data_IF_770316441669
#
_entry.id   IF_770316441669
#
_cell.length_a   1.000
_cell.length_b   1.000
_cell.length_c   1.000
_cell.angle_alpha   90.00
_cell.angle_beta   90.00
_cell.angle_gamma   90.00
#
_symmetry.space_group_name_H-M   'P 1'
#
loop_
_entity.id
_entity.type
_entity.pdbx_description
1 polymer ?
#
# COMPACT_ATOMS: atom_id res chain seq x y z
N UNK A 1 -4.68 -32.39 -6.74
CA UNK A 1 -5.48 -32.20 -5.83
C UNK A 1 -6.89 -32.28 -6.84
N UNK A 2 -7.59 -33.02 -5.48
CA UNK A 2 -8.90 -33.77 -6.28
C UNK A 2 -9.65 -32.59 -6.02
N UNK A 3 -9.94 -31.78 -5.24
CA UNK A 3 -11.01 -30.68 -4.67
C UNK A 3 -10.84 -29.50 -3.92
N UNK A 4 -11.13 -28.50 -3.58
CA UNK A 4 -11.01 -27.88 -2.11
C UNK A 4 -12.37 -27.78 -1.46
N UNK A 5 -12.83 -27.87 -0.47
CA UNK A 5 -13.91 -27.84 0.50
C UNK A 5 -13.69 -26.03 1.35
N UNK A 6 -14.50 -25.64 1.71
CA UNK A 6 -14.59 -24.13 2.25
C UNK A 6 -15.53 -24.61 3.87
N UNK A 7 -15.55 -24.54 4.86
CA UNK A 7 -16.06 -25.05 5.98
C UNK A 7 -16.33 -23.68 7.01
N UNK A 8 -17.35 -23.89 7.38
CA UNK A 8 -17.31 -22.10 8.50
C UNK A 8 -17.73 -23.08 9.90
N UNK A 9 -16.66 -22.13 10.86
CA UNK A 9 -16.57 -22.84 11.88
C UNK A 9 -17.85 -22.14 13.10
N UNK A 10 -18.83 -22.23 13.10
CA UNK A 10 -19.76 -22.06 13.54
C UNK A 10 -20.11 -22.27 14.99
N UNK A 11 -20.35 -21.19 15.77
CA UNK A 11 -21.16 -21.40 17.48
C UNK A 11 -19.86 -20.93 18.22
N UNK A 12 -19.03 -20.14 17.85
CA UNK A 12 -17.37 -19.40 18.53
C UNK A 12 -18.36 -17.90 19.39
N UNK A 13 -19.09 -17.32 19.22
CA UNK A 13 -19.78 -16.78 19.94
C UNK A 13 -18.72 -15.28 19.59
N UNK A 14 -19.11 -14.25 20.68
CA UNK A 14 -18.53 -13.23 20.80
C UNK A 14 -17.14 -13.40 21.79
N UNK A 15 -16.08 -12.98 20.76
CA UNK A 15 -14.72 -12.61 21.55
C UNK A 15 -14.10 -11.59 22.33
N UNK A 16 -13.62 -11.91 23.73
CA UNK A 16 -13.30 -10.94 24.35
C UNK A 16 -11.94 -11.26 25.10
N UNK A 17 -11.17 -9.80 25.26
CA UNK A 17 -10.03 -9.31 25.26
C UNK A 17 -9.18 -10.87 26.30
N UNK A 18 -8.18 -11.53 26.33
CA UNK A 18 -7.52 -12.41 26.79
C UNK A 18 -8.40 -13.85 26.35
N UNK A 19 -9.17 -14.11 25.36
CA UNK A 19 -9.58 -15.58 25.30
C UNK A 19 -9.06 -16.16 24.18
N UNK A 20 -8.80 -17.51 24.69
CA UNK A 20 -8.29 -18.48 24.01
C UNK A 20 -8.72 -19.21 22.59
N UNK A 21 -8.22 -18.44 21.57
CA UNK A 21 -8.77 -18.26 20.53
C UNK A 21 -8.62 -20.15 19.97
N UNK A 22 -7.31 -20.88 20.37
CA UNK A 22 -7.22 -21.91 19.90
C UNK A 22 -8.21 -22.95 20.76
N UNK A 23 -8.28 -22.59 21.69
CA UNK A 23 -9.35 -23.49 22.76
C UNK A 23 -11.00 -23.35 22.32
N UNK A 24 -11.44 -22.15 21.54
CA UNK A 24 -12.67 -21.36 20.79
C UNK A 24 -12.82 -22.56 19.94
N UNK A 25 -11.77 -22.22 19.04
CA UNK A 25 -11.71 -22.99 17.75
C UNK A 25 -11.94 -24.79 17.85
N UNK A 26 -11.00 -24.85 18.60
CA UNK A 26 -11.32 -26.37 18.44
C UNK A 26 -12.12 -27.10 19.68
N UNK A 27 -13.17 -26.31 20.24
CA UNK A 27 -14.36 -26.94 20.73
C UNK A 27 -15.76 -26.69 19.66
N UNK A 28 -15.56 -25.54 18.84
CA UNK A 28 -17.09 -25.65 17.82
C UNK A 28 -16.16 -26.03 16.85
N UNK A 29 -14.96 -26.50 16.11
CA UNK A 29 -14.16 -27.51 15.26
C UNK A 29 -13.61 -28.92 15.70
N UNK A 30 -14.42 -29.59 16.29
CA UNK A 30 -13.88 -31.09 16.97
C UNK A 30 -13.65 -32.11 15.19
N UNK A 31 -13.74 -31.53 14.30
CA UNK A 31 -13.96 -32.51 13.20
C UNK A 31 -12.34 -31.85 12.33
N UNK A 32 -11.56 -30.60 12.72
CA UNK A 32 -10.62 -30.08 12.20
C UNK A 32 -9.68 -31.83 11.85
N UNK A 33 -8.67 -31.42 11.02
CA UNK A 33 -7.58 -32.70 10.84
C UNK A 33 -6.92 -31.57 10.22
N UNK A 34 -5.30 -32.75 10.00
CA UNK A 34 -4.18 -32.46 9.65
C UNK A 34 -3.91 -31.69 8.17
N UNK A 35 -3.45 -30.59 7.81
CA UNK A 35 -3.42 -30.41 6.87
C UNK A 35 -4.67 -29.48 6.23
N UNK A 36 -5.64 -28.88 7.75
CA UNK A 36 -6.43 -27.88 6.92
C UNK A 36 -5.84 -26.70 7.60
N UNK A 37 -6.14 -25.63 6.55
CA UNK A 37 -6.29 -23.87 7.11
C UNK A 37 -7.12 -23.62 7.26
N UNK A 38 -6.69 -22.65 8.77
CA UNK A 38 -7.93 -21.84 9.16
C UNK A 38 -7.88 -20.54 8.96
N UNK A 39 -8.70 -20.22 8.09
CA UNK A 39 -8.58 -18.49 7.69
C UNK A 39 -9.80 -17.89 8.75
N UNK A 40 -8.71 -16.80 9.60
CA UNK A 40 -9.53 -16.53 11.29
C UNK A 40 -9.75 -14.95 10.41
N UNK A 41 -10.32 -14.12 10.84
CA UNK A 41 -10.74 -12.86 10.76
C UNK A 41 -9.61 -12.26 12.15
N UNK A 42 -8.90 -11.13 11.47
CA UNK A 42 -8.58 -9.95 12.15
C UNK A 42 -9.17 -9.68 13.53
N UNK A 43 -10.26 -9.84 12.87
CA UNK A 43 -11.03 -8.85 14.28
C UNK A 43 -11.02 -9.91 15.88
N UNK A 44 -11.21 -11.22 15.28
CA UNK A 44 -10.92 -11.90 16.73
C UNK A 44 -10.01 -12.13 17.57
N UNK A 45 -8.79 -11.86 16.66
CA UNK A 45 -7.51 -11.66 17.45
C UNK A 45 -6.99 -10.72 17.53
N UNK A 46 -7.82 -9.49 17.12
CA UNK A 46 -7.60 -7.85 17.44
C UNK A 46 -8.34 -8.07 18.80
N UNK A 47 -9.63 -8.68 19.12
CA UNK A 47 -10.21 -8.54 20.10
C UNK A 47 -9.95 -9.72 21.60
N UNK A 48 -8.94 -10.83 20.67
CA UNK A 48 -8.61 -11.52 21.60
C UNK A 48 -6.79 -10.75 22.44
N UNK A 49 -6.38 -10.39 21.64
CA UNK A 49 -5.35 -9.38 21.87
C UNK A 49 -5.55 -7.53 22.56
N UNK A 50 -7.04 -7.85 22.85
CA UNK A 50 -7.05 -6.24 23.35
C UNK A 50 -6.80 -5.08 22.58
N UNK A 51 -7.15 -5.19 21.19
CA UNK A 51 -6.70 -4.33 20.24
C UNK A 51 -8.20 -3.42 20.21
N UNK A 52 -8.68 -2.60 20.98
CA UNK A 52 -10.20 -2.21 21.44
C UNK A 52 -9.62 -0.30 22.01
N UNK A 53 -9.96 0.28 21.03
CA UNK A 53 -9.91 1.71 21.64
C UNK A 53 -11.63 2.50 21.73
N UNK A 54 -11.43 3.01 23.08
CA UNK A 54 -12.84 3.67 23.36
C UNK A 54 -12.97 4.78 22.70
N UNK A 55 -14.23 5.23 22.05
CA UNK A 55 -14.91 6.81 21.76
C UNK A 55 -15.90 6.78 21.89
N UNK A 56 -16.47 7.89 22.39
CA UNK A 56 -17.87 8.25 22.39
C UNK A 56 -18.96 7.32 21.31
N UNK A 57 -19.79 6.95 21.52
CA UNK A 57 -20.99 6.47 21.46
C UNK A 57 -21.58 7.39 19.67
N UNK A 58 -21.51 8.84 19.39
CA UNK A 58 -22.04 9.52 18.68
C UNK A 58 -21.43 10.81 18.88
N UNK A 59 -21.46 12.10 18.24
CA UNK A 59 -20.90 13.38 18.09
C UNK A 59 -19.80 13.45 17.00
N UNK A 60 -19.09 14.84 17.13
CA UNK A 60 -18.11 15.14 16.95
C UNK A 60 -16.67 14.61 17.33
N UNK A 61 -16.55 14.58 18.69
CA UNK A 61 -15.40 14.15 19.29
C UNK A 61 -15.16 12.84 18.95
N UNK A 62 -16.07 11.91 18.43
CA UNK A 62 -16.17 10.43 17.84
C UNK A 62 -15.42 10.22 16.09
N UNK A 63 -15.56 11.07 15.61
CA UNK A 63 -14.82 11.52 14.65
C UNK A 63 -13.36 11.93 14.40
N UNK A 64 -13.26 12.69 15.77
CA UNK A 64 -11.84 12.78 16.10
C UNK A 64 -11.23 11.99 16.63
N UNK A 65 -11.67 11.26 17.23
CA UNK A 65 -10.91 9.92 18.08
C UNK A 65 -10.95 9.30 16.77
N UNK A 66 -11.68 8.76 15.99
CA UNK A 66 -11.27 7.81 15.08
C UNK A 66 -10.72 8.73 14.25
N UNK A 67 -10.40 9.96 13.95
CA UNK A 67 -9.33 10.68 12.97
C UNK A 67 -7.82 10.45 13.79
N UNK A 68 -7.99 10.57 15.23
CA UNK A 68 -6.85 10.17 16.11
C UNK A 68 -6.09 8.58 16.33
N UNK A 69 -6.54 7.86 15.92
CA UNK A 69 -6.60 6.48 16.09
C UNK A 69 -6.22 5.99 14.40
N UNK A 70 -6.59 6.47 13.23
CA UNK A 70 -6.22 6.59 12.23
C UNK A 70 -5.04 7.48 11.88
N UNK A 71 -4.24 8.48 12.51
CA UNK A 71 -3.23 9.22 12.76
C UNK A 71 -2.28 8.40 13.32
N UNK A 72 -2.52 7.40 14.37
CA UNK A 72 -1.80 6.62 15.23
C UNK A 72 -1.54 5.09 14.20
N UNK A 73 -2.25 4.79 13.60
CA UNK A 73 -2.52 3.55 12.91
C UNK A 73 -1.71 4.21 11.52
N UNK A 74 -1.55 5.01 10.93
CA UNK A 74 -1.07 5.50 10.06
C UNK A 74 0.19 6.00 9.93
N UNK A 75 1.65 5.29 8.99
CA UNK A 75 2.71 5.73 8.56
C UNK A 75 2.55 7.01 7.31
N UNK A 76 2.38 7.05 6.49
CA UNK A 76 2.40 7.49 5.60
C UNK A 76 0.96 7.55 5.01
N UNK A 77 0.23 8.81 4.33
CA UNK A 77 -1.59 8.76 3.46
C UNK A 77 -0.75 8.55 2.30
N UNK A 78 -1.06 7.79 1.76
CA UNK A 78 -1.27 7.18 -0.39
C UNK A 78 -2.07 8.30 -0.87
N UNK A 79 -3.93 8.33 -0.42
CA UNK A 79 -4.66 9.12 -1.02
C UNK A 79 -5.80 9.27 -0.20
N UNK A 80 -5.99 10.65 -0.18
CA UNK A 80 -7.38 10.85 -0.29
C UNK A 80 -8.73 11.97 -0.77
N UNK A 81 -9.66 11.15 -0.16
CA UNK A 81 -10.85 11.86 -1.35
C UNK A 81 -11.43 12.28 0.01
N UNK A 82 -12.03 12.90 0.13
CA UNK A 82 -13.07 13.17 1.81
C UNK A 82 -12.79 13.15 2.82
N UNK A 83 -13.46 12.31 3.70
CA UNK A 83 -13.28 11.88 4.98
C UNK A 83 -12.35 10.36 4.54
N UNK A 84 -12.69 9.81 3.68
CA UNK A 84 -11.64 8.46 3.17
C UNK A 84 -10.05 8.72 3.09
N UNK A 85 -9.56 7.82 3.50
CA UNK A 85 -7.97 7.85 3.19
C UNK A 85 -7.31 6.31 3.36
N UNK A 86 -6.86 6.50 1.88
CA UNK A 86 -6.07 5.00 1.75
C UNK A 86 -4.18 5.03 2.47
N UNK A 87 -4.56 4.95 3.67
CA UNK A 87 -3.07 4.86 3.85
C UNK A 87 -2.11 3.40 4.17
N UNK A 88 -1.05 3.47 4.15
CA UNK A 88 0.19 2.82 4.84
C UNK A 88 0.15 2.39 6.13
N UNK A 89 -0.33 1.31 6.78
CA UNK A 89 0.00 1.43 7.87
C UNK A 89 1.19 1.35 8.69
N UNK A 90 1.94 1.46 9.94
CA UNK A 90 2.96 0.77 10.05
C UNK A 90 3.51 -0.87 10.36
N UNK A 91 2.21 -1.55 9.67
CA UNK A 91 2.68 -3.09 9.38
C UNK A 91 3.42 -3.08 8.04
N UNK A 92 3.09 -2.15 6.93
CA UNK A 92 3.11 -1.67 5.52
C UNK A 92 2.16 -1.99 4.68
N UNK A 93 0.50 -2.86 5.55
CA UNK A 93 -0.70 -2.79 4.76
C UNK A 93 -0.91 -1.38 3.76
N UNK A 94 -1.15 -0.88 2.28
CA UNK A 94 -1.81 0.11 1.83
C UNK A 94 -3.48 -0.60 1.36
N UNK A 95 -4.18 0.35 2.64
CA UNK A 95 -5.88 -0.05 2.70
C UNK A 95 -6.60 1.40 3.33
N UNK A 96 -7.72 1.12 3.03
CA UNK A 96 -8.71 2.18 3.22
C UNK A 96 -8.90 2.27 5.12
N UNK A 97 -8.72 3.44 5.62
CA UNK A 97 -8.81 3.35 6.93
C UNK A 97 -7.60 3.00 8.19
N UNK A 98 -6.76 2.34 7.51
CA UNK A 98 -5.73 1.78 8.62
C UNK A 98 -6.63 0.21 8.54
N UNK A 99 -7.58 0.26 8.02
CA UNK A 99 -7.94 -1.59 8.64
C UNK A 99 -8.71 -1.50 10.63
N UNK A 100 -8.94 0.12 10.47
CA UNK A 100 -9.86 0.41 11.93
C UNK A 100 -11.36 -0.09 11.12
N UNK A 101 -11.58 -0.91 12.27
CA UNK A 101 -12.90 -1.38 11.86
C UNK A 101 -14.09 -0.65 13.18
N UNK A 102 -15.24 -0.24 12.92
CA UNK A 102 -16.14 0.30 13.92
C UNK A 102 -17.68 -0.93 13.47
N UNK A 103 -17.23 -1.85 13.13
CA UNK A 103 -18.87 -2.93 12.97
C UNK A 103 -18.05 -4.06 14.01
N UNK A 104 -19.39 -4.43 14.14
CA UNK A 104 -19.08 -6.24 14.77
C UNK A 104 -18.74 -5.75 16.27
N UNK A 105 -19.34 -4.27 16.81
CA UNK A 105 -18.56 -3.96 18.46
C UNK A 105 -19.23 -3.18 18.60
N UNK A 106 -19.48 -2.94 19.61
CA UNK A 106 -20.48 -1.95 20.38
C UNK A 106 -20.10 -0.55 19.77
N UNK A 107 -20.83 0.53 19.63
CA UNK A 107 -20.83 1.62 19.56
C UNK A 107 -19.65 2.74 20.30
N UNK A 108 -19.17 2.16 21.69
CA UNK A 108 -18.35 2.96 21.93
C UNK A 108 -16.80 2.62 21.57
N UNK A 109 -16.94 1.75 20.63
CA UNK A 109 -14.91 1.16 20.33
C UNK A 109 -15.18 1.20 19.24
N UNK A 110 -13.47 1.47 18.51
CA UNK A 110 -13.23 1.07 17.54
C UNK A 110 -11.71 -0.36 17.91
N UNK A 111 -12.22 -1.19 16.61
CA UNK A 111 -11.26 -2.44 16.49
C UNK A 111 -9.75 -1.56 15.99
N UNK A 112 -8.96 -1.69 16.46
CA UNK A 112 -7.59 -1.90 15.49
C UNK A 112 -7.02 -3.09 14.63
N UNK A 113 -6.60 -3.37 13.64
CA UNK A 113 -5.25 -4.48 13.76
C UNK A 113 -4.65 -4.84 14.84
N UNK A 114 -4.45 -6.55 14.30
CA UNK A 114 -3.59 -7.01 15.44
C UNK A 114 -2.11 -6.41 15.55
N UNK A 115 -1.07 -6.13 16.27
CA UNK A 115 -0.17 -5.57 16.58
C UNK A 115 1.01 -5.94 15.48
N UNK A 116 0.94 -7.85 15.15
CA UNK A 116 2.27 -8.08 14.42
C UNK A 116 1.06 -9.26 14.21
N UNK A 117 0.18 -9.17 13.00
CA UNK A 117 -0.33 -10.47 12.55
C UNK A 117 0.54 -11.80 12.15
N UNK A 118 1.35 -11.31 11.98
CA UNK A 118 2.26 -13.07 11.63
C UNK A 118 2.73 -12.97 12.93
N UNK A 119 3.16 -12.63 14.12
CA UNK A 119 3.09 -12.94 15.12
C UNK A 119 1.95 -13.91 15.71
N UNK A 120 0.43 -13.33 15.40
CA UNK A 120 -0.49 -13.13 16.54
C UNK A 120 -1.11 -14.90 15.60
N UNK A 121 -0.91 -15.17 14.19
CA UNK A 121 -0.97 -16.04 13.67
C UNK A 121 -0.21 -17.44 13.80
N UNK A 122 1.03 -17.33 14.09
CA UNK A 122 2.62 -18.25 14.96
C UNK A 122 1.90 -18.74 15.98
N UNK A 123 1.62 -17.48 17.09
CA UNK A 123 1.07 -18.10 18.31
C UNK A 123 -0.21 -18.93 18.31
N UNK A 124 -1.08 -18.71 17.42
CA UNK A 124 -1.87 -19.60 17.56
C UNK A 124 -1.95 -20.95 16.34
N UNK A 125 -0.73 -20.80 15.66
CA UNK A 125 -0.52 -22.61 14.89
C UNK A 125 0.27 -23.00 16.38
N UNK A 126 1.26 -22.25 16.77
CA UNK A 126 1.81 -23.38 17.94
C UNK A 126 0.82 -23.43 19.07
N UNK A 127 -0.24 -22.55 19.67
CA UNK A 127 -1.36 -23.18 20.80
C UNK A 127 -1.82 -24.64 19.69
N UNK A 128 -2.26 -24.26 18.52
CA UNK A 128 -2.64 -25.67 17.98
C UNK A 128 -2.00 -26.93 17.54
N UNK A 129 -0.95 -26.62 17.57
CA UNK A 129 0.24 -27.83 17.12
C UNK A 129 0.66 -28.34 18.67
N UNK A 130 0.03 -27.74 19.73
CA UNK A 130 0.15 -28.24 21.20
C UNK A 130 -0.54 -29.15 21.65
N UNK A 131 -1.88 -28.82 20.95
CA UNK A 131 -3.09 -29.68 20.87
C UNK A 131 -3.14 -30.64 20.11
N UNK A 132 -2.07 -31.00 18.85
CA UNK A 132 -1.88 -32.73 18.35
C UNK A 132 -2.72 -31.91 16.64
N UNK A 133 -2.71 -30.56 16.34
CA UNK A 133 -3.01 -30.30 15.35
C UNK A 133 -2.28 -29.65 14.60
N UNK A 134 -1.58 -29.95 13.22
CA UNK A 134 -0.90 -29.81 11.91
C UNK A 134 -1.41 -28.95 11.07
N UNK A 135 -1.70 -28.01 10.96
CA UNK A 135 -2.44 -26.98 10.14
C UNK A 135 -2.08 -25.51 9.80
N UNK A 136 -2.53 -24.94 9.05
CA UNK A 136 -1.79 -23.34 8.80
C UNK A 136 -3.05 -22.48 9.04
N UNK A 137 -2.90 -21.76 9.08
CA UNK A 137 -3.22 -20.38 9.85
C UNK A 137 -2.66 -19.46 9.17
N UNK A 138 -4.77 -18.37 8.80
CA UNK A 138 -4.06 -17.34 8.05
C UNK A 138 -5.08 -15.85 9.01
N UNK A 139 -4.54 -15.03 9.48
CA UNK A 139 -5.58 -13.59 10.03
C UNK A 139 -5.45 -12.92 8.77
N UNK A 140 -6.77 -13.21 8.44
CA UNK A 140 -7.52 -12.05 7.31
C UNK A 140 -8.37 -10.78 7.65
N UNK A 141 -8.06 -9.92 6.54
CA UNK A 141 -9.11 -9.30 6.60
C UNK A 141 -9.59 -8.61 5.25
N UNK A 142 -10.94 -7.87 5.88
CA UNK A 142 -11.66 -7.36 3.78
C UNK A 142 -10.78 -6.73 3.87
N UNK A 143 -10.92 -6.21 2.61
CA UNK A 143 -9.96 -4.67 2.01
C UNK A 143 -10.62 -4.67 0.51
N UNK A 144 -10.51 -3.75 0.25
CA UNK A 144 -10.58 -2.91 -1.34
C UNK A 144 -9.20 -3.27 -2.35
N UNK A 145 -9.38 -2.92 -3.71
CA UNK A 145 -8.22 -3.44 -4.27
C UNK A 145 -8.47 -2.17 -5.33
N UNK A 146 -7.00 -1.87 -6.03
CA UNK A 146 -7.28 -1.02 -7.15
C UNK A 146 -7.62 -2.16 -8.52
N UNK A 147 -8.67 -0.65 -9.24
CA UNK A 147 -9.29 -0.66 -10.85
C UNK A 147 -10.58 -2.12 -10.60
N UNK A 148 -10.53 -1.97 -9.50
CA UNK A 148 -12.15 -3.21 -9.36
C UNK A 148 -13.00 -3.07 -7.82
N UNK A 149 -14.38 -2.43 -8.46
CA UNK A 149 -15.55 -2.35 -7.50
C UNK A 149 -15.56 -4.06 -6.46
N UNK A 150 -16.24 -3.84 -5.25
CA UNK A 150 -16.33 -4.75 -4.53
C UNK A 150 -14.96 -5.06 -3.38
N UNK A 151 -14.97 -5.42 -2.47
CA UNK A 151 -13.97 -5.98 -1.03
C UNK A 151 -13.62 -7.54 -1.69
N UNK A 152 -12.45 -7.92 -1.06
CA UNK A 152 -12.50 -9.33 -0.71
C UNK A 152 -11.29 -9.51 0.42
N UNK A 153 -11.54 -10.77 1.14
CA UNK A 153 -10.50 -10.98 2.22
C UNK A 153 -9.32 -10.87 1.37
N UNK A 154 -8.05 -10.48 2.27
CA UNK A 154 -6.20 -10.88 1.91
C UNK A 154 -5.83 -11.39 3.35
N UNK A 155 -4.88 -11.82 2.92
CA UNK A 155 -4.00 -12.05 4.53
C UNK A 155 -3.37 -10.94 4.82
N UNK A 156 -3.33 -10.92 6.29
CA UNK A 156 -2.56 -9.94 7.34
C UNK A 156 -1.37 -10.67 7.91
N UNK A 157 -1.65 -11.61 8.18
CA UNK A 157 -0.70 -12.89 8.80
C UNK A 157 -0.69 -13.83 8.47
N UNK A 158 0.10 -14.79 8.45
CA UNK A 158 -0.06 -16.37 8.15
C UNK A 158 1.50 -17.18 9.12
N UNK A 159 0.92 -18.22 9.09
CA UNK A 159 1.77 -19.10 10.05
C UNK A 159 1.31 -21.03 9.54
N UNK A 160 2.27 -21.95 9.34
CA UNK A 160 1.70 -23.50 8.94
C UNK A 160 2.06 -23.12 7.35
N UNK A 161 2.05 -22.23 6.55
CA UNK A 161 2.10 -22.47 5.10
C UNK A 161 2.79 -21.46 4.51
N UNK A 162 2.65 -21.73 3.56
CA UNK A 162 3.56 -20.83 2.51
C UNK A 162 3.35 -19.99 1.43
N UNK A 163 3.32 -18.66 2.03
CA UNK A 163 2.88 -17.66 1.32
C UNK A 163 2.36 -17.69 -0.16
N UNK A 164 3.46 -18.17 -1.05
CA UNK A 164 3.57 -18.45 -2.30
C UNK A 164 3.31 -19.79 -2.84
N UNK A 165 2.82 -19.76 -4.20
CA UNK A 165 3.18 -21.02 -4.88
C UNK A 165 4.06 -20.47 -6.18
N UNK A 166 5.34 -20.89 -5.86
CA UNK A 166 6.22 -20.05 -6.74
C UNK A 166 6.49 -21.36 -7.92
N UNK A 167 5.77 -20.94 -9.11
CA UNK A 167 6.06 -21.54 -10.41
C UNK A 167 7.60 -21.66 -10.68
N UNK A 168 8.42 -20.15 -10.68
CA UNK A 168 9.45 -20.26 -11.54
C UNK A 168 10.74 -20.78 -11.61
N UNK A 169 11.26 -21.05 -12.84
CA UNK A 169 11.95 -21.88 -13.36
C UNK A 169 11.62 -23.43 -13.43
N UNK A 170 10.19 -23.30 -12.87
CA UNK A 170 8.68 -24.58 -13.65
C UNK A 170 8.88 -24.49 -15.13
N UNK A 171 8.79 -25.72 -16.08
CA UNK A 171 8.64 -25.73 -17.66
C UNK A 171 7.10 -25.65 -17.97
N UNK A 172 6.42 -25.31 -18.65
CA UNK A 172 5.45 -25.24 -18.88
C UNK A 172 4.75 -26.57 -19.75
N UNK A 173 3.68 -26.83 -20.16
CA UNK A 173 3.71 -27.79 -21.43
C UNK A 173 4.11 -27.97 -22.68
N UNK A 174 4.40 -26.29 -23.51
CA UNK A 174 4.78 -25.62 -24.35
C UNK A 174 6.07 -25.78 -24.77
N UNK A 175 6.86 -25.95 -23.53
CA UNK A 175 8.33 -25.86 -23.24
C UNK A 175 8.87 -24.66 -23.01
N UNK A 176 7.85 -23.53 -22.28
CA UNK A 176 7.79 -22.62 -21.98
C UNK A 176 8.24 -22.37 -20.16
N UNK A 177 10.03 -21.50 -19.84
CA UNK A 177 10.31 -21.21 -18.76
C UNK A 177 9.58 -20.50 -18.29
N UNK A 178 8.82 -20.26 -16.89
CA UNK A 178 7.74 -19.39 -16.17
C UNK A 178 9.05 -18.50 -15.44
N UNK A 179 9.08 -17.10 -15.77
CA UNK A 179 9.85 -16.70 -15.49
C UNK A 179 9.97 -15.33 -13.57
N UNK A 180 8.31 -15.33 -13.67
CA UNK A 180 7.51 -14.43 -12.84
C UNK A 180 6.64 -14.82 -12.15
N UNK A 181 6.05 -16.22 -12.26
CA UNK A 181 4.59 -16.72 -11.91
C UNK A 181 4.84 -17.22 -10.43
N UNK A 182 4.63 -16.18 -9.36
CA UNK A 182 4.00 -16.76 -8.37
C UNK A 182 2.46 -16.28 -8.13
N UNK A 183 2.27 -17.05 -7.16
CA UNK A 183 0.69 -16.96 -6.60
C UNK A 183 0.46 -16.92 -5.09
N UNK A 184 0.01 -15.93 -4.85
CA UNK A 184 -0.45 -15.08 -3.39
C UNK A 184 -1.12 -16.20 -2.98
N UNK A 185 -0.96 -17.13 -2.58
CA UNK A 185 -2.16 -18.50 -2.35
C UNK A 185 -2.70 -18.34 -0.84
N UNK A 186 -1.92 -17.42 0.27
CA UNK A 186 -2.64 -17.03 1.26
C UNK A 186 -3.63 -16.20 1.21
N UNK A 187 -3.67 -15.30 -0.07
CA UNK A 187 -4.56 -14.53 -0.38
C UNK A 187 -5.59 -14.81 -0.89
N UNK A 188 -5.35 -15.85 -1.95
CA UNK A 188 -6.16 -16.80 -2.95
C UNK A 188 -7.58 -17.57 -1.80
N UNK A 189 -6.62 -17.98 -0.65
CA UNK A 189 -7.46 -18.60 0.99
C UNK A 189 -7.98 -17.88 1.22
N UNK A 190 -7.81 -16.65 1.72
CA UNK A 190 -8.15 -15.60 2.46
C UNK A 190 -9.32 -15.28 1.53
N UNK A 191 -9.31 -15.11 0.33
CA UNK A 191 -10.40 -14.63 -0.23
C UNK A 191 -11.27 -15.92 -0.30
N UNK A 192 -10.91 -17.50 -0.43
CA UNK A 192 -12.11 -18.33 -0.31
C UNK A 192 -12.87 -18.30 1.00
N UNK A 193 -12.16 -18.48 2.03
CA UNK A 193 -12.58 -18.60 3.13
C UNK A 193 -13.80 -17.35 3.41
N UNK A 194 -13.65 -16.44 3.34
CA UNK A 194 -14.84 -15.00 3.33
C UNK A 194 -16.34 -15.74 2.40
N UNK A 195 -16.22 -16.59 1.48
CA UNK A 195 -17.42 -16.81 1.05
C UNK A 195 -18.10 -17.69 2.12
N UNK A 196 -17.80 -18.50 3.28
CA UNK A 196 -18.81 -19.14 3.88
C UNK A 196 -18.75 -18.41 5.31
N UNK A 197 -17.65 -17.15 5.92
CA UNK A 197 -17.83 -16.51 6.85
C UNK A 197 -19.11 -15.45 6.81
N UNK A 198 -19.31 -14.50 5.82
CA UNK A 198 -20.34 -13.94 5.86
C UNK A 198 -19.86 -12.72 7.06
N UNK A 199 -20.71 -11.44 6.82
CA UNK A 199 -20.27 -10.23 7.32
C UNK A 199 -21.25 -10.16 8.49
N UNK A 200 -22.57 -10.69 8.67
CA UNK A 200 -23.32 -10.78 9.74
C UNK A 200 -23.63 -12.08 10.33
N UNK A 201 -23.15 -13.28 9.88
CA UNK A 201 -23.65 -14.57 10.13
C UNK A 201 -22.54 -15.52 11.07
N UNK A 202 -21.40 -14.43 12.15
CA UNK A 202 -21.16 -14.82 13.73
C UNK A 202 -20.08 -16.02 12.76
N UNK A 203 -19.38 -15.96 12.38
CA UNK A 203 -18.93 -16.83 11.68
C UNK A 203 -17.14 -16.19 11.37
N UNK A 204 -16.56 -16.26 12.73
CA UNK A 204 -14.99 -16.17 11.94
C UNK A 204 -13.91 -16.78 11.55
N UNK A 205 -14.30 -18.02 11.95
CA UNK A 205 -13.42 -18.38 11.22
C UNK A 205 -13.82 -19.56 9.99
N UNK A 206 -12.94 -19.90 9.21
CA UNK A 206 -13.49 -20.64 7.92
C UNK A 206 -12.41 -22.04 7.94
N UNK A 207 -12.25 -22.81 7.51
CA UNK A 207 -11.33 -24.06 7.14
C UNK A 207 -11.09 -24.11 5.91
N UNK A 208 -10.41 -24.08 4.95
CA UNK A 208 -9.92 -24.34 3.71
C UNK A 208 -9.15 -25.88 4.04
N UNK A 209 -9.90 -27.09 3.01
CA UNK A 209 -9.38 -27.78 3.33
C UNK A 209 -8.99 -28.71 1.75
N UNK A 210 -7.82 -29.34 1.85
CA UNK A 210 -7.50 -29.92 0.77
C UNK A 210 -6.25 -29.19 -0.13
N UNK A 211 -6.04 -27.82 0.28
CA UNK A 211 -4.80 -27.66 -0.09
C UNK A 211 -3.71 -27.91 0.25
N UNK A 212 -2.47 -28.19 -0.36
CA UNK A 212 -0.89 -29.02 -0.09
C UNK A 212 0.01 -27.80 1.14
N UNK A 213 0.64 -28.62 1.41
CA UNK A 213 1.50 -27.94 2.29
C UNK A 213 1.23 -27.13 3.74
N UNK A 214 -0.08 -27.34 4.15
CA UNK A 214 -0.79 -26.61 5.53
C UNK A 214 -0.03 -27.70 6.45
N UNK A 215 0.17 -26.91 7.22
CA UNK A 215 0.96 -27.80 8.45
C UNK A 215 2.48 -28.37 8.57
N UNK A 216 3.30 -27.25 7.57
CA UNK A 216 4.49 -28.01 7.29
C UNK A 216 5.62 -27.66 8.01
N UNK A 217 5.55 -26.23 8.27
CA UNK A 217 6.50 -25.16 8.79
C UNK A 217 6.27 -23.62 9.10
N UNK A 218 6.26 -23.08 10.32
CA UNK A 218 6.16 -22.10 10.53
C UNK A 218 6.03 -21.21 8.73
N UNK A 219 7.04 -20.65 8.36
CA UNK A 219 7.28 -20.14 6.99
C UNK A 219 7.23 -18.43 7.18
N UNK A 220 7.29 -17.88 6.55
CA UNK A 220 7.37 -16.47 6.42
C UNK A 220 6.89 -15.60 6.73
N UNK A 221 5.01 -15.68 6.89
CA UNK A 221 4.11 -15.24 7.06
C UNK A 221 3.77 -14.29 5.61
N UNK A 222 2.96 -13.44 6.07
CA UNK A 222 2.13 -12.46 5.22
C UNK A 222 2.93 -11.20 4.86
N UNK A 223 3.74 -10.79 6.03
CA UNK A 223 5.05 -9.86 5.61
C UNK A 223 5.87 -10.22 4.18
N UNK A 224 5.82 -11.50 3.57
CA UNK A 224 6.52 -11.61 2.24
C UNK A 224 5.37 -11.44 1.16
N UNK A 225 4.35 -10.91 1.61
CA UNK A 225 3.79 -10.42 0.30
C UNK A 225 3.24 -8.98 0.39
N UNK A 226 4.32 -8.40 1.02
CA UNK A 226 4.59 -7.02 1.23
C UNK A 226 5.25 -6.85 0.02
N UNK A 227 4.80 -5.97 -1.13
CA UNK A 227 5.59 -4.88 -1.68
C UNK A 227 6.36 -3.81 -0.92
N UNK A 228 7.87 -3.51 -1.26
CA UNK A 228 8.51 -2.62 -0.48
C UNK A 228 8.50 -1.21 -1.22
N UNK A 229 8.25 -0.12 -0.40
CA UNK A 229 8.15 1.47 -0.73
C UNK A 229 8.82 1.92 -1.88
N UNK A 230 10.18 1.23 -1.87
CA UNK A 230 11.29 1.74 -2.89
C UNK A 230 10.52 1.78 -4.50
N UNK A 231 10.02 0.15 -4.37
CA UNK A 231 9.35 -1.25 -5.59
C UNK A 231 8.21 -0.49 -5.95
N UNK A 232 7.18 0.59 -5.27
CA UNK A 232 5.86 0.20 -5.61
C UNK A 232 5.83 1.75 -6.28
N UNK A 233 5.52 0.95 -7.52
CA UNK A 233 4.85 2.26 -8.81
C UNK A 233 3.26 3.07 -8.31
N UNK A 234 2.96 2.53 -7.32
CA UNK A 234 1.74 3.58 -7.06
C UNK A 234 1.63 4.17 -5.73
N UNK A 235 3.02 4.62 -5.44
CA UNK A 235 3.04 5.00 -3.75
C UNK A 235 2.40 6.26 -3.51
N UNK A 236 1.87 7.16 -4.32
CA UNK A 236 0.60 8.26 -3.92
C UNK A 236 -0.51 7.95 -4.98
N UNK A 237 -1.42 8.78 -4.76
CA UNK A 237 -2.61 8.97 -5.05
C UNK A 237 -2.67 10.57 -6.35
N UNK A 238 -3.26 10.39 -7.40
CA UNK A 238 -2.72 11.05 -8.15
C UNK A 238 -2.78 12.50 -7.74
N UNK A 239 -3.68 13.13 -6.89
CA UNK A 239 -3.75 14.68 -6.36
C UNK A 239 -2.71 14.58 -5.13
N UNK A 240 -2.40 14.03 -4.84
CA UNK A 240 -1.14 13.38 -3.59
C UNK A 240 0.16 13.85 -4.65
N UNK A 241 0.60 12.98 -5.68
CA UNK A 241 1.25 13.34 -6.59
C UNK A 241 1.77 14.92 -7.14
N UNK A 242 0.43 14.96 -7.60
CA UNK A 242 0.70 16.44 -8.30
C UNK A 242 0.73 17.37 -7.48
N UNK A 243 0.46 17.26 -5.74
CA UNK A 243 0.74 18.66 -4.71
C UNK A 243 2.23 18.26 -4.58
N UNK A 244 3.16 16.99 -4.27
CA UNK A 244 4.26 16.76 -4.56
C UNK A 244 4.98 17.65 -5.38
N UNK A 245 4.50 17.19 -6.64
CA UNK A 245 5.52 17.79 -7.37
C UNK A 245 5.51 19.25 -7.57
N UNK A 246 4.56 19.96 -7.34
CA UNK A 246 4.35 21.42 -7.04
C UNK A 246 5.01 21.90 -6.12
N UNK A 247 5.27 20.77 -4.72
CA UNK A 247 6.87 21.45 -3.93
C UNK A 247 7.69 21.06 -4.36
N UNK A 248 7.90 20.30 -4.68
CA UNK A 248 9.88 20.17 -5.41
C UNK A 248 9.53 21.13 -6.38
N UNK A 249 8.99 21.47 -7.26
CA UNK A 249 9.00 22.73 -7.99
C UNK A 249 9.67 23.67 -7.43
N UNK A 250 8.55 24.04 -6.24
CA UNK A 250 8.57 25.16 -5.42
C UNK A 250 9.94 25.49 -5.06
N UNK A 251 10.62 24.74 -4.73
CA UNK A 251 11.99 24.36 -3.82
C UNK A 251 13.01 23.84 -5.08
N UNK A 252 12.85 23.86 -6.04
CA UNK A 252 13.85 23.37 -7.01
C UNK A 252 15.26 23.92 -6.61
N UNK A 253 16.59 23.17 -6.21
CA UNK A 253 17.62 23.40 -6.34
C UNK A 253 18.31 24.15 -7.43
N UNK A 254 19.37 25.16 -7.49
CA UNK A 254 20.82 24.82 -8.21
C UNK A 254 21.34 23.52 -8.03
N UNK A 255 21.52 22.62 -9.03
CA UNK A 255 22.48 21.42 -9.30
C UNK A 255 23.18 21.94 -10.47
N UNK A 256 24.31 21.64 -10.19
CA UNK A 256 25.30 21.64 -11.43
C UNK A 256 26.02 20.46 -11.07
N UNK A 257 25.03 19.11 -11.60
CA UNK A 257 25.59 17.65 -11.12
C UNK A 257 25.96 17.01 -12.47
N UNK A 258 27.08 16.29 -13.13
CA UNK A 258 27.64 15.75 -14.38
C UNK A 258 27.65 16.33 -15.15
N UNK A 259 29.24 15.52 -15.99
CA UNK A 259 30.02 16.32 -16.97
C UNK A 259 29.83 15.88 -17.99
N UNK A 260 28.49 15.06 -18.35
CA UNK A 260 28.07 14.65 -19.47
C UNK A 260 26.90 15.74 -20.36
N UNK A 261 27.01 15.86 -21.70
CA UNK A 261 26.49 16.68 -22.61
C UNK A 261 24.19 16.11 -21.82
N UNK A 262 24.00 16.92 -21.70
CA UNK A 262 22.20 16.50 -21.72
C UNK A 262 21.88 15.99 -22.97
N UNK A 263 20.88 15.09 -22.76
CA UNK A 263 20.56 14.35 -23.92
C UNK A 263 19.31 15.58 -25.28
N UNK A 264 19.44 15.56 -25.99
CA UNK A 264 18.84 16.65 -26.97
C UNK A 264 18.07 16.53 -26.73
N UNK A 265 17.27 15.41 -27.12
CA UNK A 265 15.31 14.63 -26.90
C UNK A 265 15.06 15.00 -25.50
N UNK A 266 15.80 15.18 -24.42
CA UNK A 266 14.95 14.99 -23.15
C UNK A 266 14.87 17.06 -23.15
N UNK A 267 15.49 17.61 -23.48
CA UNK A 267 15.35 19.17 -23.48
C UNK A 267 14.76 19.61 -24.52
N UNK A 268 14.56 18.50 -25.66
CA UNK A 268 13.26 18.89 -26.65
C UNK A 268 11.82 18.92 -25.67
N UNK A 269 11.43 17.61 -25.11
CA UNK A 269 10.41 17.45 -24.24
C UNK A 269 10.17 18.51 -23.18
N UNK A 270 11.21 18.90 -22.78
CA UNK A 270 10.92 19.99 -21.73
C UNK A 270 10.65 21.20 -22.42
N UNK A 271 11.13 22.11 -23.70
CA UNK A 271 10.80 22.90 -24.33
C UNK A 271 9.09 23.11 -24.66
N UNK A 272 8.70 21.73 -24.95
CA UNK A 272 7.06 21.51 -25.62
C UNK A 272 7.01 21.69 -24.53
N UNK A 273 7.38 21.22 -23.20
CA UNK A 273 6.04 21.36 -22.33
C UNK A 273 5.91 22.57 -21.51
N UNK A 274 7.40 23.22 -21.49
CA UNK A 274 7.23 24.55 -21.00
C UNK A 274 6.84 25.55 -21.95
N UNK A 275 6.29 25.37 -22.93
CA UNK A 275 6.30 25.98 -24.43
C UNK A 275 4.76 26.88 -24.24
N UNK A 276 3.69 26.39 -23.44
CA UNK A 276 2.38 26.81 -23.19
C UNK A 276 2.65 27.88 -22.08
N UNK A 277 3.73 27.87 -21.45
CA UNK A 277 3.84 28.40 -20.37
C UNK A 277 4.90 30.15 -20.58
N UNK A 278 5.49 30.20 -21.58
CA UNK A 278 6.34 31.40 -21.76
C UNK A 278 5.43 32.56 -22.39
N UNK A 279 5.38 33.63 -21.81
CA UNK A 279 4.47 34.49 -22.79
C UNK A 279 4.97 34.94 -23.89
N UNK A 280 3.96 35.57 -24.40
CA UNK A 280 4.14 35.58 -26.39
C UNK A 280 5.93 36.71 -26.00
N UNK A 281 5.97 36.54 -27.23
CA UNK A 281 7.70 37.17 -27.41
C UNK A 281 8.65 36.79 -26.75
N UNK A 282 8.39 36.04 -25.48
CA UNK A 282 10.06 35.28 -24.85
C UNK A 282 10.42 34.68 -25.54
N UNK A 283 11.72 34.73 -25.80
CA UNK A 283 13.11 34.38 -26.79
C UNK A 283 13.37 32.66 -25.88
N UNK A 284 13.71 31.71 -26.59
CA UNK A 284 14.64 31.07 -25.81
C UNK A 284 15.47 30.19 -26.80
N UNK A 285 16.59 30.25 -26.79
CA UNK A 285 17.40 30.27 -27.67
C UNK A 285 18.51 28.88 -27.11
N UNK A 286 18.55 27.84 -27.95
CA UNK A 286 19.53 26.53 -27.33
C UNK A 286 20.87 26.77 -27.83
N UNK A 287 21.60 26.75 -26.28
CA UNK A 287 23.05 27.18 -26.58
C UNK A 287 23.68 26.08 -26.34
N UNK A 288 25.54 26.13 -26.55
CA UNK A 288 26.23 25.10 -25.85
C UNK A 288 26.16 25.17 -24.67
N UNK A 289 25.70 24.02 -23.93
CA UNK A 289 25.18 23.55 -22.85
C UNK A 289 24.17 23.87 -21.55
N UNK A 290 23.39 24.33 -22.52
CA UNK A 290 22.45 25.54 -22.10
C UNK A 290 21.08 26.18 -22.54
N UNK A 291 20.04 26.67 -21.84
CA UNK A 291 19.56 27.51 -22.71
C UNK A 291 19.67 29.23 -22.49
N UNK A 292 19.71 29.78 -23.64
CA UNK A 292 19.26 31.47 -23.02
C UNK A 292 17.79 32.00 -23.37
N UNK A 293 17.26 32.41 -21.89
CA UNK A 293 16.19 33.07 -22.39
C UNK A 293 16.26 34.71 -22.02
N UNK A 294 15.59 35.32 -23.16
CA UNK A 294 15.15 37.10 -23.00
C UNK A 294 13.61 37.15 -22.56
N UNK A 295 13.25 38.09 -22.19
CA UNK A 295 11.78 38.55 -21.69
C UNK A 295 11.66 39.64 -22.63
N UNK A 296 10.23 39.49 -23.00
CA UNK A 296 9.81 40.41 -24.35
C UNK A 296 9.34 41.96 -23.63
N UNK A 297 9.28 42.04 -22.26
CA UNK A 297 9.00 42.94 -21.33
C UNK A 297 10.18 43.17 -20.56
N UNK A 298 11.20 44.58 -20.31
CA UNK A 298 11.91 44.82 -19.63
C UNK A 298 11.89 45.82 -17.99
N UNK A 299 10.41 45.97 -17.85
CA UNK A 299 9.67 46.50 -16.32
C UNK A 299 9.99 45.57 -15.65
N UNK A 300 10.10 46.12 -14.19
CA UNK A 300 10.06 45.24 -12.76
C UNK A 300 8.80 44.52 -12.96
N UNK A 301 7.48 44.73 -13.16
CA UNK A 301 6.52 43.98 -13.82
C UNK A 301 6.80 42.72 -14.61
N UNK A 302 7.25 42.95 -16.03
CA UNK A 302 7.88 41.53 -16.61
C UNK A 302 8.71 41.20 -16.24
N UNK A 303 10.01 41.47 -15.99
CA UNK A 303 11.17 40.95 -15.10
C UNK A 303 10.54 39.57 -14.40
N UNK A 304 10.02 40.39 -13.26
CA UNK A 304 8.97 39.38 -12.46
C UNK A 304 8.60 37.83 -12.60
N UNK A 305 7.31 38.44 -14.22
CA UNK A 305 6.90 37.27 -15.06
C UNK A 305 8.09 36.62 -15.56
N UNK A 306 8.84 37.10 -16.22
CA UNK A 306 9.85 36.21 -16.71
C UNK A 306 10.90 35.69 -15.84
N UNK A 307 11.09 35.74 -14.91
CA UNK A 307 11.44 34.96 -13.43
C UNK A 307 10.93 33.76 -12.98
N UNK A 308 9.56 33.83 -13.35
CA UNK A 308 8.62 32.40 -12.96
C UNK A 308 8.69 31.57 -14.25
N UNK A 309 8.52 31.99 -15.24
CA UNK A 309 8.86 31.43 -16.96
C UNK A 309 9.86 31.12 -16.68
N UNK A 310 11.15 31.47 -16.44
CA UNK A 310 12.57 30.24 -16.91
C UNK A 310 12.15 29.26 -15.70
N UNK A 311 11.92 29.71 -14.50
CA UNK A 311 11.71 28.40 -13.56
C UNK A 311 10.79 27.46 -13.74
N UNK A 312 9.49 27.63 -14.53
CA UNK A 312 8.57 26.72 -14.82
C UNK A 312 9.25 25.84 -16.18
N UNK A 313 10.18 26.71 -17.03
CA UNK A 313 11.41 26.10 -18.15
C UNK A 313 12.25 24.75 -17.04
N UNK A 314 12.57 25.23 -15.96
CA UNK A 314 13.63 24.45 -15.33
C UNK A 314 12.68 23.41 -14.45
N UNK A 315 11.92 23.70 -13.81
CA UNK A 315 10.44 22.37 -13.67
C UNK A 315 10.49 21.58 -14.58
N UNK A 316 10.37 22.19 -15.77
CA UNK A 316 10.11 21.27 -16.91
C UNK A 316 11.49 20.10 -17.44
N UNK A 317 12.63 20.84 -17.41
CA UNK A 317 14.17 19.78 -17.79
C UNK A 317 14.27 18.94 -16.16
N UNK A 318 13.66 19.57 -14.78
CA UNK A 318 13.94 18.54 -14.27
C UNK A 318 12.87 17.29 -14.17
N UNK A 319 11.95 17.49 -14.98
CA UNK A 319 10.73 16.68 -14.77
C UNK A 319 11.38 15.40 -15.74
N UNK A 320 12.32 15.96 -16.60
CA UNK A 320 12.84 15.04 -17.66
C UNK A 320 14.19 14.65 -17.33
N UNK A 321 14.57 14.27 -15.91
CA UNK A 321 15.95 14.01 -15.40
C UNK A 321 16.93 14.99 -15.64
N UNK A 322 16.53 16.15 -15.97
CA UNK A 322 17.86 17.01 -16.54
C UNK A 322 18.28 18.40 -15.00
N UNK A 323 18.88 18.39 -15.08
CA UNK A 323 19.45 19.21 -13.25
C UNK A 323 19.77 20.56 -14.04
N UNK A 324 19.84 21.78 -13.10
CA UNK A 324 20.19 23.32 -13.94
C UNK A 324 20.45 24.24 -13.00
N UNK A 325 20.98 24.95 -13.36
CA UNK A 325 21.63 26.44 -12.84
C UNK A 325 20.92 27.26 -13.62
N UNK A 326 20.73 28.48 -12.71
CA UNK A 326 20.50 29.59 -13.30
C UNK A 326 21.34 30.78 -13.21
N UNK A 327 21.79 32.05 -14.30
CA UNK A 327 22.66 33.20 -14.07
C UNK A 327 21.52 34.05 -14.81
N UNK A 328 21.95 35.08 -14.37
CA UNK A 328 20.95 36.57 -14.57
C UNK A 328 21.85 37.12 -15.50
N UNK A 329 21.88 37.84 -16.48
CA UNK A 329 22.78 38.62 -17.03
C UNK A 329 22.03 39.55 -18.03
N UNK A 330 22.42 40.81 -16.82
CA UNK A 330 21.36 42.33 -17.23
C UNK A 330 19.81 41.74 -16.96
N UNK A 331 19.08 41.57 -18.13
CA UNK A 331 17.54 41.16 -18.28
C UNK A 331 17.63 39.85 -18.89
N UNK A 332 18.87 39.21 -18.95
CA UNK A 332 18.59 37.77 -19.58
C UNK A 332 18.74 36.70 -18.69
N UNK A 333 18.40 36.05 -18.95
CA UNK A 333 18.93 34.51 -17.86
C UNK A 333 19.23 33.37 -18.61
N UNK A 334 20.59 32.99 -18.43
CA UNK A 334 20.97 31.40 -18.31
C UNK A 334 21.09 30.66 -17.82
N UNK A 335 20.31 29.69 -18.62
CA UNK A 335 19.97 28.31 -17.76
C UNK A 335 21.14 27.23 -18.46
N UNK A 336 21.89 27.05 -17.33
CA UNK A 336 23.00 25.77 -17.77
C UNK A 336 22.54 24.23 -17.55
N UNK A 337 22.68 23.40 -18.57
CA UNK A 337 21.64 21.77 -17.88
C UNK A 337 22.82 21.47 -17.79
N UNK A 338 22.62 19.95 -16.89
CA UNK A 338 23.53 18.67 -17.22
C UNK A 338 22.79 17.86 -16.89
N UNK A 339 23.28 16.82 -17.04
CA UNK A 339 22.68 15.61 -16.99
C UNK A 339 22.84 14.70 -15.96
N UNK A 340 21.94 13.79 -15.30
CA UNK A 340 22.03 13.34 -14.42
C UNK A 340 22.96 12.25 -13.99
#
# INVERSE_FOLDING_TARGET
MDGLEVLPVRGIGDVTAGDDLAALITTNAPWLRDGDVLVVTSKIVSKAEGRLVEVPADGPEREEARERALAAETRRVVARRGPTAIVQTHHGFVMAAAGIDASNVDKTHLVLLPADPDASAHALYDALLQRGLRVGVIVSDTMGRAWRNGLTDVALGAAGIEPFRDHRGEIDPYGNELQLTQMAVIDELAAAGELVKGKCDQVPVAVVRGYPGAGTARGAGAVALLRDAASDMFSLGTAEAHAAGLRDAATLPDVAAGTAPAASEAIARALATAAGLLAEGTAVETTPGGLRCSPPDVTAAGLMRFGAQVHSLRAALAAEGLSSTITYDGSTALVTIFAA
#
